data_IF_264667860885
#
_entry.id   IF_264667860885
#
_cell.length_a   1.000
_cell.length_b   1.000
_cell.length_c   1.000
_cell.angle_alpha   90.00
_cell.angle_beta   90.00
_cell.angle_gamma   90.00
#
_symmetry.space_group_name_H-M   'P 1'
#
loop_
_entity.id
_entity.type
_entity.pdbx_description
1 polymer ?
#
# COMPACT_ATOMS: atom_id res chain seq x y z
N UNK A 1 -1.61 -7.51 -15.91
CA UNK A 1 -1.32 -6.98 -14.94
C UNK A 1 -0.62 -5.42 -14.82
N UNK A 2 -1.88 -4.76 -14.16
CA UNK A 2 -1.54 -2.80 -14.79
C UNK A 2 0.15 -2.56 -13.55
N UNK A 3 1.03 -2.41 -14.72
CA UNK A 3 2.53 -1.76 -13.98
C UNK A 3 2.41 -0.69 -13.36
N UNK A 4 2.33 -0.10 -11.54
CA UNK A 4 2.40 0.97 -11.69
C UNK A 4 3.45 1.90 -12.50
N UNK A 5 4.86 1.20 -13.27
CA UNK A 5 5.40 1.97 -14.14
C UNK A 5 4.92 2.49 -15.65
N UNK A 6 3.39 1.60 -15.53
CA UNK A 6 3.17 2.19 -16.81
C UNK A 6 2.34 3.29 -17.06
N UNK A 7 1.89 3.99 -15.92
CA UNK A 7 0.71 4.81 -15.83
C UNK A 7 1.48 6.39 -15.12
N UNK A 8 2.95 6.44 -14.77
CA UNK A 8 3.29 7.27 -14.36
C UNK A 8 3.86 8.80 -14.63
N UNK A 9 2.34 8.86 -14.87
CA UNK A 9 1.77 10.46 -15.63
C UNK A 9 1.17 11.08 -15.23
N UNK A 10 0.64 11.54 -14.30
CA UNK A 10 -0.20 11.77 -13.28
C UNK A 10 0.98 13.17 -12.28
N UNK A 11 0.10 14.51 -12.51
CA UNK A 11 0.51 15.37 -11.72
C UNK A 11 1.05 14.82 -9.99
N UNK A 12 0.43 14.20 -10.03
CA UNK A 12 0.88 13.42 -8.07
C UNK A 12 2.18 12.71 -8.42
N UNK A 13 2.36 12.32 -9.19
CA UNK A 13 3.48 11.28 -9.01
C UNK A 13 5.06 12.29 -9.66
N UNK A 14 4.70 13.13 -9.93
CA UNK A 14 5.51 14.38 -10.31
C UNK A 14 5.87 15.35 -9.52
N UNK A 15 5.09 15.34 -8.55
CA UNK A 15 5.46 16.23 -6.90
C UNK A 15 6.31 15.20 -6.03
N UNK A 16 6.15 14.04 -6.17
CA UNK A 16 7.32 12.98 -5.62
C UNK A 16 9.32 13.28 -5.65
N UNK A 17 9.48 13.13 -4.43
CA UNK A 17 11.21 12.83 -4.65
C UNK A 17 11.34 11.26 -4.73
N UNK A 18 12.65 11.21 -5.42
CA UNK A 18 12.81 9.92 -6.04
C UNK A 18 12.75 9.02 -4.81
N UNK A 19 13.67 9.35 -3.76
CA UNK A 19 13.03 8.40 -2.73
C UNK A 19 11.78 8.03 -2.49
N UNK A 20 10.54 8.91 -2.51
CA UNK A 20 9.39 8.84 -2.04
C UNK A 20 8.46 7.45 -3.31
N UNK A 21 9.36 7.83 -4.61
CA UNK A 21 8.57 7.12 -5.91
C UNK A 21 8.98 5.70 -5.72
N UNK A 22 10.61 5.80 -5.20
CA UNK A 22 10.80 4.34 -4.93
C UNK A 22 10.16 3.72 -3.97
N UNK A 23 10.00 4.28 -2.93
CA UNK A 23 8.92 4.09 -1.82
C UNK A 23 7.64 3.33 -2.01
N UNK A 24 7.13 4.37 -2.78
CA UNK A 24 6.33 3.56 -3.84
C UNK A 24 6.43 2.92 -4.32
N UNK A 25 6.73 2.11 -5.18
CA UNK A 25 7.07 1.14 -6.42
C UNK A 25 7.27 -0.07 -5.44
N UNK A 26 7.93 -0.06 -4.09
CA UNK A 26 8.16 -1.21 -2.98
C UNK A 26 7.16 -1.52 -2.56
N UNK A 27 6.35 -0.79 -1.40
CA UNK A 27 4.76 -0.55 -1.13
C UNK A 27 3.87 -1.33 -2.13
N UNK A 28 3.89 -1.13 -3.24
CA UNK A 28 3.57 -1.35 -4.28
C UNK A 28 3.39 -3.02 -4.74
N UNK A 29 5.17 -3.25 -4.95
CA UNK A 29 5.27 -4.96 -5.44
C UNK A 29 5.20 -5.73 -4.03
N UNK A 30 5.30 -5.32 -2.74
CA UNK A 30 5.12 -5.66 -1.27
C UNK A 30 3.88 -5.85 -1.39
N UNK A 31 2.83 -5.13 -1.86
CA UNK A 31 1.59 -5.01 -1.34
C UNK A 31 1.02 -6.34 -2.17
N UNK A 32 1.44 -7.01 -3.25
CA UNK A 32 0.32 -8.80 -3.69
C UNK A 32 1.75 -9.99 -3.15
N UNK A 33 2.53 -9.50 -1.83
CA UNK A 33 2.73 -10.88 -1.14
C UNK A 33 1.84 -11.17 -0.29
N UNK A 34 0.78 -12.07 -0.25
CA UNK A 34 0.19 -12.35 0.96
C UNK A 34 0.74 -12.46 2.62
N UNK A 35 2.59 -12.88 2.51
CA UNK A 35 2.63 -12.64 3.54
C UNK A 35 3.28 -11.65 4.44
N UNK A 36 2.65 -10.39 3.54
CA UNK A 36 3.24 -9.18 4.27
C UNK A 36 1.68 -8.24 4.12
N UNK A 37 0.49 -9.40 4.24
CA UNK A 37 -0.75 -9.07 4.03
C UNK A 37 -1.63 -9.25 5.80
N UNK A 38 -2.11 -8.69 6.21
CA UNK A 38 -2.71 -8.50 7.86
C UNK A 38 -3.49 -9.14 7.45
N UNK A 39 -4.13 -10.16 8.09
CA UNK A 39 -5.86 -11.21 8.09
C UNK A 39 -7.08 -10.09 8.68
N UNK A 40 -7.88 -10.14 7.82
CA UNK A 40 -9.17 -9.16 8.48
C UNK A 40 -9.65 -10.01 9.78
N UNK A 41 -9.43 -11.02 9.90
CA UNK A 41 -9.37 -11.41 11.51
C UNK A 41 -8.82 -10.93 12.13
N UNK A 42 -7.34 -10.88 12.04
CA UNK A 42 -6.17 -10.53 13.38
C UNK A 42 -7.01 -8.32 13.02
N UNK A 43 -6.85 -8.08 12.35
CA UNK A 43 -7.57 -6.54 12.02
C UNK A 43 -8.72 -6.31 12.96
N UNK A 44 -9.54 -7.45 12.95
CA UNK A 44 -10.71 -7.02 13.79
C UNK A 44 -10.77 -7.62 15.30
N UNK A 45 -9.63 -8.33 15.09
CA UNK A 45 -9.64 -8.71 17.06
C UNK A 45 -8.42 -7.29 17.52
N UNK A 46 -7.60 -6.69 16.67
CA UNK A 46 -6.36 -5.44 17.37
C UNK A 46 -7.42 -4.35 17.58
N UNK A 47 -8.65 -4.51 16.93
CA UNK A 47 -9.39 -2.98 17.05
C UNK A 47 -10.89 -3.36 17.62
N UNK A 48 -10.37 -4.51 18.45
CA UNK A 48 -12.25 -4.36 19.11
C UNK A 48 -12.55 -3.59 19.75
N UNK A 49 -12.08 -2.93 20.55
CA UNK A 49 -12.63 -1.60 21.41
C UNK A 49 -13.00 -0.53 20.56
N UNK A 50 -12.41 -0.62 19.46
CA UNK A 50 -12.79 0.68 18.93
C UNK A 50 -14.32 0.50 18.10
N UNK A 51 -14.97 -1.16 17.63
CA UNK A 51 -15.39 -1.18 16.58
C UNK A 51 -16.95 -1.81 17.62
N UNK A 52 -16.38 -1.75 18.71
CA UNK A 52 -17.79 -2.65 19.91
C UNK A 52 -18.22 -1.46 20.27
N UNK A 53 -17.78 0.35 19.85
CA UNK A 53 -18.31 1.54 20.60
C UNK A 53 -20.22 1.67 19.28
#
# INVERSE_FOLDING_TARGET
MQNLNDEQNGEAWHKLTDEQKQDLIISYEESFDPANMVSHAQVKASHKEWLEM
#
